data_IF_204338516241
#
_entry.id   IF_204338516241
#
_cell.length_a   1.000
_cell.length_b   1.000
_cell.length_c   1.000
_cell.angle_alpha   90.00
_cell.angle_beta   90.00
_cell.angle_gamma   90.00
#
_symmetry.space_group_name_H-M   'P 1'
#
loop_
_entity.id
_entity.type
_entity.pdbx_description
1 polymer ?
#
# COMPACT_ATOMS: atom_id res chain seq x y z
N UNK A 1 -1.66 22.81 1.28
CA UNK A 1 -1.84 23.52 -0.31
C UNK A 1 -1.60 22.08 -1.28
N UNK A 2 -2.76 21.61 -2.09
CA UNK A 2 -3.03 20.80 -2.68
C UNK A 2 -2.74 21.20 -4.07
N UNK A 3 -1.70 20.21 -4.68
CA UNK A 3 -1.72 20.16 -6.10
C UNK A 3 -2.68 19.13 -6.97
N UNK A 4 -3.46 20.05 -8.25
CA UNK A 4 -4.19 18.63 -8.57
C UNK A 4 -4.19 18.96 -10.08
N UNK A 5 -3.40 17.29 -10.96
CA UNK A 5 -3.10 17.43 -12.46
C UNK A 5 -4.21 16.89 -12.69
N UNK A 6 -4.79 16.62 -13.72
CA UNK A 6 -6.09 16.31 -14.29
C UNK A 6 -5.36 15.81 -15.89
N UNK A 7 -5.27 14.64 -15.70
CA UNK A 7 -4.74 13.27 -17.32
C UNK A 7 -5.81 12.93 -17.61
N UNK A 8 -6.93 13.13 -18.05
CA UNK A 8 -7.89 12.43 -18.25
C UNK A 8 -8.68 11.75 -17.34
N UNK A 9 -8.51 10.49 -17.35
CA UNK A 9 -9.38 9.47 -16.99
C UNK A 9 -8.34 9.31 -15.20
N UNK A 10 -6.79 9.70 -15.26
CA UNK A 10 -6.13 9.46 -14.23
C UNK A 10 -5.85 10.99 -13.40
N UNK A 11 -6.22 10.88 -11.86
CA UNK A 11 -6.18 12.01 -10.89
C UNK A 11 -5.22 11.84 -10.11
N UNK A 12 -4.47 12.79 -9.96
CA UNK A 12 -3.28 13.06 -8.91
C UNK A 12 -3.62 14.32 -7.91
N UNK A 13 -3.33 13.36 -6.61
CA UNK A 13 -3.62 14.39 -5.48
C UNK A 13 -2.41 14.60 -4.68
N UNK A 14 -1.83 15.56 -3.98
CA UNK A 14 -1.06 15.83 -3.26
C UNK A 14 -1.20 16.47 -2.07
N UNK A 15 -0.69 15.90 -0.79
CA UNK A 15 -1.26 16.47 0.43
C UNK A 15 -0.06 16.24 1.30
N UNK A 16 0.24 16.54 2.63
CA UNK A 16 0.78 16.54 3.80
C UNK A 16 0.35 15.89 4.67
N UNK A 17 0.66 15.01 5.72
CA UNK A 17 -0.25 14.86 6.79
C UNK A 17 0.97 13.98 8.36
N UNK A 18 0.39 14.34 8.86
CA UNK A 18 0.87 13.50 10.38
C UNK A 18 -0.33 12.16 10.22
N UNK A 19 0.62 11.35 10.35
CA UNK A 19 -0.35 9.57 10.68
C UNK A 19 -1.05 9.92 11.53
N UNK A 20 -1.33 11.01 12.88
CA UNK A 20 -2.84 10.83 13.59
C UNK A 20 -3.56 11.51 12.91
N UNK A 21 -3.59 12.24 11.33
CA UNK A 21 -4.14 12.94 10.96
C UNK A 21 -4.67 12.39 9.76
N UNK A 22 -4.00 11.40 9.13
CA UNK A 22 -4.04 11.15 7.94
C UNK A 22 -5.59 10.79 7.00
N UNK A 23 -5.94 10.12 7.59
CA UNK A 23 -7.35 9.65 7.28
C UNK A 23 -8.30 10.91 7.01
N UNK A 24 -8.22 11.77 8.11
CA UNK A 24 -8.81 13.06 7.88
C UNK A 24 -8.56 13.92 6.25
N UNK A 25 -7.39 14.02 6.54
CA UNK A 25 -6.73 14.86 5.11
C UNK A 25 -6.52 14.31 3.74
N UNK A 26 -7.06 12.99 3.76
CA UNK A 26 -6.94 12.37 2.43
C UNK A 26 -8.45 12.03 2.38
N UNK A 27 -9.34 12.33 3.13
CA UNK A 27 -10.64 12.80 2.86
C UNK A 27 -11.16 14.18 2.62
N UNK A 28 -10.55 14.87 3.00
CA UNK A 28 -10.13 16.50 2.94
C UNK A 28 -9.61 16.60 1.25
N UNK A 29 -8.88 15.90 0.65
CA UNK A 29 -8.12 15.89 -0.12
C UNK A 29 -8.76 15.38 -1.46
N UNK A 30 -9.70 14.09 -1.35
CA UNK A 30 -10.27 13.60 -2.30
C UNK A 30 -11.70 13.90 -2.34
N UNK A 31 -12.22 14.70 -1.55
CA UNK A 31 -13.44 15.12 -1.53
C UNK A 31 -13.45 16.89 -1.66
N UNK A 32 -12.27 17.49 -1.92
CA UNK A 32 -12.45 18.99 -2.55
C UNK A 32 -13.30 19.72 -3.43
N UNK A 33 -14.32 20.37 -3.20
CA UNK A 33 -15.13 21.08 -3.93
C UNK A 33 -14.42 21.81 -5.43
N UNK A 34 -14.81 21.24 -6.56
CA UNK A 34 -14.52 21.13 -7.84
C UNK A 34 -13.32 20.32 -8.20
N UNK A 35 -13.17 19.39 -7.48
CA UNK A 35 -11.82 18.31 -7.96
C UNK A 35 -11.83 16.95 -7.04
N UNK A 36 -13.12 17.00 -6.52
CA UNK A 36 -13.24 15.38 -5.85
C UNK A 36 -13.40 14.76 -6.59
N UNK A 37 -12.91 13.73 -6.30
CA UNK A 37 -13.28 12.50 -7.39
C UNK A 37 -14.13 11.38 -7.95
N UNK A 38 -14.01 11.26 -9.18
CA UNK A 38 -15.58 11.08 -9.78
C UNK A 38 -15.20 10.02 -10.40
N UNK A 39 -14.63 8.91 -9.62
CA UNK A 39 -14.68 7.15 -10.06
C UNK A 39 -15.01 6.93 -8.53
N UNK A 40 -15.01 7.14 -7.86
CA UNK A 40 -14.89 6.68 -5.87
C UNK A 40 -15.88 7.74 -5.21
N UNK A 41 -16.66 7.03 -4.41
CA UNK A 41 -17.36 7.71 -3.35
C UNK A 41 -16.72 7.14 -1.94
N UNK A 42 -16.34 8.35 -1.65
CA UNK A 42 -15.76 8.63 -0.46
C UNK A 42 -16.62 9.26 0.59
N UNK A 43 -16.17 7.84 1.36
CA UNK A 43 -16.89 8.64 3.23
C UNK A 43 -16.20 8.48 4.50
N UNK A 44 -15.99 9.25 5.47
CA UNK A 44 -15.51 9.30 6.78
C UNK A 44 -15.89 8.89 8.15
N UNK A 45 -15.31 8.21 8.44
CA UNK A 45 -15.64 7.80 10.02
C UNK A 45 -14.74 8.09 11.03
N UNK A 46 -14.85 9.37 11.74
CA UNK A 46 -13.81 9.81 12.67
C UNK A 46 -13.97 8.35 14.36
N UNK A 47 -15.03 7.58 14.31
CA UNK A 47 -15.04 6.91 15.41
C UNK A 47 -15.74 5.39 14.99
N UNK A 48 -14.90 5.11 14.33
CA UNK A 48 -15.71 3.75 13.65
C UNK A 48 -15.28 2.76 14.89
N UNK A 49 -16.19 2.12 15.72
CA UNK A 49 -15.58 1.36 16.69
C UNK A 49 -15.03 -0.01 15.85
N UNK A 50 -15.65 -0.53 14.94
CA UNK A 50 -15.71 -1.92 14.11
C UNK A 50 -13.90 -1.83 13.61
N UNK A 51 -13.10 -0.54 13.61
CA UNK A 51 -11.98 -0.27 13.46
C UNK A 51 -10.71 -0.48 14.65
N UNK A 52 -11.19 -0.60 15.74
CA UNK A 52 -10.89 -0.69 17.25
C UNK A 52 -10.33 -1.95 17.40
N UNK A 53 -9.14 -2.50 16.76
CA UNK A 53 -8.76 -3.71 17.45
C UNK A 53 -8.34 -4.08 18.93
N UNK A 54 -8.66 -5.75 19.19
CA UNK A 54 -8.28 -6.48 20.93
C UNK A 54 -6.75 -5.95 20.88
N UNK A 55 -6.02 -5.63 21.40
CA UNK A 55 -4.66 -5.90 22.08
C UNK A 55 -4.12 -7.38 22.50
N UNK A 56 -3.27 -7.25 22.30
CA UNK A 56 -2.88 -8.91 21.93
C UNK A 56 -3.08 -9.72 23.20
N UNK A 57 -3.33 -8.96 24.56
CA UNK A 57 -3.00 -10.02 26.13
C UNK A 57 -3.82 -9.07 27.04
N UNK A 58 -4.91 -8.44 26.25
CA UNK A 58 -5.82 -7.69 27.71
C UNK A 58 -6.86 -7.65 26.63
N UNK A 59 -8.36 -8.22 27.01
CA UNK A 59 -9.74 -7.95 25.95
C UNK A 59 -10.21 -6.80 26.69
N UNK A 60 -9.22 -6.12 27.74
CA UNK A 60 -10.04 -4.92 27.98
C UNK A 60 -9.37 -3.79 27.65
N UNK A 61 -8.49 -3.50 27.15
CA UNK A 61 -7.54 -2.39 25.89
C UNK A 61 -7.59 -2.49 24.56
N UNK A 62 -8.09 -1.42 23.99
CA UNK A 62 -8.26 -1.44 22.48
C UNK A 62 -6.97 -0.48 21.66
N UNK A 63 -6.62 -0.93 20.74
CA UNK A 63 -5.91 -0.04 19.96
C UNK A 63 -6.74 1.09 19.09
N UNK A 64 -6.23 2.23 19.55
CA UNK A 64 -7.08 3.74 19.33
C UNK A 64 -7.24 3.89 17.73
N UNK A 65 -8.03 3.88 17.14
CA UNK A 65 -8.44 4.25 15.98
C UNK A 65 -8.43 5.94 15.40
N UNK A 66 -7.72 6.15 14.38
CA UNK A 66 -7.22 7.23 14.20
C UNK A 66 -7.87 8.21 13.10
N UNK A 67 -9.30 7.52 12.47
CA UNK A 67 -10.77 7.70 11.50
C UNK A 67 -9.91 6.13 10.81
N UNK A 68 -11.27 6.13 9.76
CA UNK A 68 -11.45 5.11 8.69
C UNK A 68 -12.19 6.06 7.47
N UNK A 69 -11.82 5.92 6.74
CA UNK A 69 -12.56 5.97 5.52
C UNK A 69 -12.45 5.05 4.20
N UNK A 70 -13.62 4.98 3.39
CA UNK A 70 -14.31 4.32 3.00
C UNK A 70 -13.89 4.89 1.06
N UNK A 71 -13.82 3.82 0.07
CA UNK A 71 -13.86 3.95 -1.39
C UNK A 71 -14.75 3.40 -1.71
N UNK A 72 -15.89 3.62 -2.27
CA UNK A 72 -16.91 2.41 -3.12
C UNK A 72 -16.87 3.15 -4.24
N UNK A 73 -16.40 2.16 -5.72
CA UNK A 73 -16.10 2.68 -6.66
C UNK A 73 -17.35 3.01 -7.33
N UNK A 74 -17.98 3.82 -8.36
CA UNK A 74 -19.39 4.78 -9.11
C UNK A 74 -19.67 3.48 -9.64
N UNK A 75 -18.67 2.89 -10.52
CA UNK A 75 -18.89 1.98 -12.04
C UNK A 75 -19.36 0.40 -11.65
N UNK A 76 -18.23 0.01 -10.36
CA UNK A 76 -18.37 -1.35 -9.92
C UNK A 76 -18.73 -0.86 -8.24
N UNK A 77 -20.31 -1.35 -7.76
CA UNK A 77 -20.09 -1.19 -6.35
C UNK A 77 -19.58 -2.18 -5.64
N UNK A 78 -19.43 -3.28 -6.31
CA UNK A 78 -18.96 -4.33 -5.50
C UNK A 78 -17.42 -4.45 -5.04
N UNK A 79 -16.55 -3.41 -5.73
CA UNK A 79 -15.33 -3.11 -5.46
C UNK A 79 -14.88 -2.16 -4.63
N UNK A 80 -14.91 -1.87 -3.76
CA UNK A 80 -14.68 -1.11 -2.12
C UNK A 80 -13.42 -1.67 -1.49
N UNK A 81 -13.27 -0.41 -0.93
CA UNK A 81 -11.93 -0.38 -0.20
C UNK A 81 -12.20 0.77 1.42
N UNK A 82 -11.73 -0.03 2.74
CA UNK A 82 -11.62 0.52 3.50
C UNK A 82 -9.94 0.99 4.14
N UNK A 83 -9.98 1.83 4.44
CA UNK A 83 -8.35 2.33 5.36
C UNK A 83 -8.61 2.91 6.50
N UNK A 84 -8.19 2.25 7.46
CA UNK A 84 -7.60 2.40 8.62
C UNK A 84 -6.46 3.34 9.60
N UNK A 85 -6.03 4.11 10.27
CA UNK A 85 -5.11 4.70 10.50
C UNK A 85 -5.31 3.70 12.51
N UNK A 86 -4.70 3.05 12.61
CA UNK A 86 -4.56 2.52 13.61
C UNK A 86 -3.29 2.75 15.11
N UNK A 87 -3.15 2.72 16.26
CA UNK A 87 -2.20 2.86 16.69
C UNK A 87 -1.60 1.42 17.64
N UNK A 88 -0.87 1.13 17.01
CA UNK A 88 -0.62 -0.70 17.96
C UNK A 88 -0.09 -0.26 19.58
N UNK A 89 -0.49 -1.28 20.35
CA UNK A 89 0.02 -1.00 21.63
C UNK A 89 -0.10 -2.51 22.28
N UNK A 90 0.48 -2.66 23.16
CA UNK A 90 1.51 -3.50 23.76
C UNK A 90 0.88 -3.95 25.30
N UNK A 91 1.06 -4.75 26.34
CA UNK A 91 1.05 -4.57 27.67
C UNK A 91 2.13 -5.20 27.62
N UNK A 92 2.93 -4.60 28.87
CA UNK A 92 4.16 -5.45 29.71
C UNK A 92 3.70 -5.87 31.00
N UNK A 93 2.47 -4.85 31.51
CA UNK A 93 1.82 -5.82 32.76
C UNK A 93 0.69 -5.72 33.18
N UNK A 94 -0.77 -6.07 33.59
CA UNK A 94 -1.92 -5.95 33.60
C UNK A 94 -2.59 -4.31 33.92
N UNK A 95 -1.52 -3.54 34.22
CA UNK A 95 -1.54 -2.01 34.39
C UNK A 95 -0.78 -0.87 33.50
N UNK A 96 -0.30 -1.33 32.77
CA UNK A 96 0.91 -0.83 31.65
C UNK A 96 0.64 -1.20 30.65
N UNK A 97 -0.13 -0.35 29.90
CA UNK A 97 0.05 0.12 28.34
C UNK A 97 0.85 0.85 27.65
N UNK A 98 1.53 0.55 26.40
CA UNK A 98 3.06 1.14 25.65
C UNK A 98 2.00 1.10 24.14
N UNK A 99 2.63 1.90 23.51
CA UNK A 99 2.41 2.34 21.79
C UNK A 99 3.15 2.41 20.96
N UNK A 100 3.68 1.53 20.58
CA UNK A 100 4.58 0.91 19.43
C UNK A 100 4.86 1.85 18.25
N UNK A 101 3.66 1.48 17.53
CA UNK A 101 4.04 2.60 16.30
C UNK A 101 2.50 2.42 15.64
N UNK A 102 2.32 3.56 14.41
CA UNK A 102 1.29 3.71 13.65
C UNK A 102 0.86 3.05 12.41
N UNK A 103 -0.05 1.96 12.28
CA UNK A 103 -0.33 0.91 11.42
C UNK A 103 -1.74 1.57 10.09
N UNK A 104 -1.55 1.62 9.09
CA UNK A 104 -2.51 1.54 7.50
C UNK A 104 -3.30 -0.35 7.86
N UNK A 105 -4.85 -0.40 8.05
CA UNK A 105 -5.42 -1.12 7.72
C UNK A 105 -6.25 -0.95 6.64
N UNK A 106 -6.42 -2.31 5.99
CA UNK A 106 -7.35 -2.03 4.58
C UNK A 106 -8.66 -3.24 4.84
N UNK A 107 -9.09 -3.07 3.99
CA UNK A 107 -10.30 -4.13 3.72
C UNK A 107 -10.69 -4.22 2.46
N UNK A 108 -11.40 -5.27 2.06
CA UNK A 108 -12.59 -5.46 0.92
C UNK A 108 -14.20 -5.35 1.15
N UNK A 109 -14.46 -5.21 2.59
CA UNK A 109 -15.94 -5.35 2.71
C UNK A 109 -17.01 -4.17 3.07
N UNK A 110 -18.12 -4.14 1.93
CA UNK A 110 -19.50 -3.38 2.55
C UNK A 110 -20.45 -4.08 3.21
N UNK A 111 -20.14 -3.54 5.19
CA UNK A 111 -20.78 -4.36 5.65
C UNK A 111 -22.61 -3.77 5.68
N UNK A 112 -22.77 -3.24 4.64
CA UNK A 112 -24.04 -2.21 4.96
C UNK A 112 -23.83 -0.92 5.39
N UNK A 113 -24.85 -0.60 6.21
CA UNK A 113 -25.14 0.75 6.91
C UNK A 113 -23.85 0.81 7.72
N UNK A 114 -23.09 -0.48 8.72
CA UNK A 114 -21.82 -0.48 9.65
C UNK A 114 -21.31 -0.54 8.36
N UNK A 115 -19.98 0.04 8.45
CA UNK A 115 -18.12 0.05 8.06
C UNK A 115 -17.96 -0.84 8.33
N UNK A 116 -17.45 -2.25 8.23
CA UNK A 116 -16.21 -2.78 9.66
C UNK A 116 -15.30 -3.37 8.31
N UNK A 117 -13.80 -2.71 8.37
CA UNK A 117 -12.74 -3.39 7.66
C UNK A 117 -13.15 -5.01 7.85
N UNK A 118 -13.10 -5.40 6.64
CA UNK A 118 -13.13 -7.15 6.64
C UNK A 118 -12.05 -7.63 7.74
N UNK A 119 -10.64 -7.09 7.65
CA UNK A 119 -9.42 -7.26 8.43
C UNK A 119 -9.56 -7.54 10.32
N UNK A 120 -10.82 -7.20 10.83
CA UNK A 120 -11.48 -7.22 11.79
C UNK A 120 -11.17 -8.70 12.29
N UNK A 121 -11.13 -9.61 11.46
CA UNK A 121 -10.77 -11.19 11.79
C UNK A 121 -9.52 -11.48 11.93
N UNK A 122 -9.22 -12.71 12.41
CA UNK A 122 -8.00 -13.04 13.43
C UNK A 122 -6.41 -12.83 12.51
N UNK A 123 -6.70 -13.15 11.29
CA UNK A 123 -5.80 -12.85 10.05
C UNK A 123 -5.96 -10.95 9.65
N UNK A 124 -6.34 -10.35 10.11
CA UNK A 124 -6.12 -8.95 9.58
C UNK A 124 -5.30 -8.18 10.14
N UNK A 125 -4.39 -8.82 10.98
CA UNK A 125 -2.88 -7.84 11.34
C UNK A 125 -2.12 -8.97 10.60
N UNK A 126 -2.14 -9.35 9.98
CA UNK A 126 -0.86 -9.89 8.96
C UNK A 126 -0.91 -9.17 7.51
N UNK A 127 -1.48 -8.38 6.81
CA UNK A 127 -2.08 -7.41 6.09
C UNK A 127 -1.37 -6.02 6.55
N UNK A 128 -1.07 -5.79 7.64
CA UNK A 128 -1.16 -4.32 8.37
C UNK A 128 0.33 -3.90 7.55
N UNK A 129 0.02 -2.53 7.22
CA UNK A 129 1.00 -1.89 7.02
C UNK A 129 1.84 -0.70 8.16
N UNK A 130 2.46 -0.99 8.54
CA UNK A 130 3.44 -0.33 9.34
C UNK A 130 3.77 1.18 9.00
N UNK A 131 3.29 2.84 9.29
CA UNK A 131 3.97 3.92 9.28
C UNK A 131 5.58 4.54 9.81
N UNK A 132 5.96 3.47 10.55
CA UNK A 132 7.20 3.34 10.94
C UNK A 132 7.92 2.42 11.87
N UNK A 133 9.01 1.94 11.47
CA UNK A 133 9.21 1.12 12.48
C UNK A 133 9.35 1.34 14.39
N UNK A 134 9.38 0.03 15.10
CA UNK A 134 9.43 0.51 16.76
C UNK A 134 10.66 -0.42 17.17
N UNK A 135 10.59 -0.13 19.04
CA UNK A 135 11.89 -1.10 19.43
C UNK A 135 10.92 -2.94 19.34
N UNK A 136 11.25 -3.43 19.61
CA UNK A 136 11.05 -4.70 19.94
C UNK A 136 10.92 -5.28 21.46
N UNK A 137 11.03 -4.87 22.51
CA UNK A 137 11.54 -4.38 24.10
C UNK A 137 9.55 -4.56 24.55
N UNK A 138 9.44 -5.77 24.95
CA UNK A 138 8.09 -6.05 25.77
C UNK A 138 7.82 -6.56 27.20
N UNK A 139 9.17 -6.57 27.90
CA UNK A 139 9.00 -7.91 29.05
C UNK A 139 9.77 -7.38 30.31
N UNK A 140 10.43 -5.98 29.88
CA UNK A 140 10.31 -5.53 31.77
C UNK A 140 10.19 -3.85 32.28
N UNK A 141 10.56 -3.54 33.07
CA UNK A 141 10.07 -1.92 33.49
C UNK A 141 11.06 -1.20 32.63
N UNK A 142 11.90 -1.85 32.11
CA UNK A 142 12.18 -0.49 30.73
C UNK A 142 11.14 -0.62 29.17
N UNK A 143 10.38 -1.22 28.87
CA UNK A 143 9.76 -0.77 28.10
C UNK A 143 8.89 0.58 28.46
N UNK A 144 9.03 0.89 27.23
CA UNK A 144 8.91 2.52 26.63
C UNK A 144 7.85 2.10 25.34
N UNK A 145 7.29 3.46 25.42
CA UNK A 145 6.87 4.38 23.84
C UNK A 145 7.44 4.20 23.29
N UNK A 146 7.65 3.79 21.64
CA UNK A 146 8.19 3.82 20.56
C UNK A 146 7.83 4.58 19.08
N UNK A 147 5.99 5.02 19.67
CA UNK A 147 5.49 5.53 18.29
C UNK A 147 5.91 6.83 18.26
N UNK A 148 5.95 6.99 16.72
CA UNK A 148 6.31 8.43 16.31
C UNK A 148 5.27 9.06 15.46
N UNK A 149 5.06 10.23 15.77
CA UNK A 149 4.17 10.84 15.03
C UNK A 149 4.59 11.24 13.28
N UNK A 150 5.30 10.29 12.21
CA UNK A 150 6.09 10.62 11.54
C UNK A 150 5.19 11.88 10.51
N UNK A 151 5.74 12.86 10.16
CA UNK A 151 4.90 13.49 8.85
C UNK A 151 5.18 13.12 7.58
N UNK A 152 4.14 12.99 6.59
CA UNK A 152 4.32 12.29 5.43
C UNK A 152 3.95 13.58 4.40
N UNK A 153 4.75 13.33 3.17
CA UNK A 153 4.15 13.97 1.94
C UNK A 153 3.25 12.68 0.96
N UNK A 154 2.02 12.85 0.64
CA UNK A 154 1.44 12.20 0.09
C UNK A 154 1.18 12.48 -1.49
N UNK A 155 1.36 11.01 -1.81
CA UNK A 155 0.57 11.41 -3.83
C UNK A 155 0.01 10.10 -3.85
N UNK A 156 -1.50 10.69 -4.20
CA UNK A 156 -2.48 9.25 -4.69
C UNK A 156 -2.71 9.92 -5.53
N UNK A 157 -2.88 8.43 -6.53
CA UNK A 157 -2.73 8.35 -8.17
C UNK A 157 -4.27 7.37 -8.08
N UNK A 158 -5.47 7.81 -8.81
CA UNK A 158 -6.82 7.00 -8.88
C UNK A 158 -7.27 6.70 -10.32
N UNK A 159 -7.58 6.07 -10.21
CA UNK A 159 -8.63 5.75 -11.95
C UNK A 159 -9.91 5.00 -11.47
N UNK A 160 -10.60 5.01 -12.48
CA UNK A 160 -11.74 3.73 -12.04
C UNK A 160 -10.84 2.49 -11.87
N UNK A 161 -9.89 2.03 -11.92
CA UNK A 161 -9.62 0.84 -11.75
C UNK A 161 -8.76 1.05 -10.66
N UNK A 162 -8.26 1.26 -10.27
CA UNK A 162 -7.54 1.54 -8.85
C UNK A 162 -7.04 2.87 -8.18
N UNK A 163 -6.34 2.79 -7.09
CA UNK A 163 -6.44 3.88 -5.96
C UNK A 163 -4.92 3.29 -5.58
N UNK A 164 -3.93 4.18 -6.40
CA UNK A 164 -2.73 4.37 -5.84
C UNK A 164 -1.90 4.98 -4.77
N UNK A 165 -1.84 4.89 -3.07
CA UNK A 165 -0.84 5.52 -2.73
C UNK A 165 0.33 5.61 -2.04
N UNK A 166 0.90 6.83 -2.11
CA UNK A 166 2.33 7.27 -2.25
C UNK A 166 2.76 8.16 -1.18
N UNK A 167 3.55 7.40 -0.23
CA UNK A 167 3.65 8.15 0.67
C UNK A 167 5.48 8.67 1.17
N UNK A 168 5.95 9.85 1.09
CA UNK A 168 7.27 9.98 1.72
C UNK A 168 7.59 10.95 2.86
N UNK A 169 8.22 10.14 3.83
CA UNK A 169 8.55 10.61 5.14
C UNK A 169 9.09 12.01 5.18
N UNK A 170 8.93 13.12 5.93
CA UNK A 170 9.86 14.19 5.77
C UNK A 170 10.20 14.30 6.82
N UNK A 171 9.92 13.97 7.94
CA UNK A 171 10.75 13.70 9.55
C UNK A 171 11.02 12.23 9.68
N UNK A 172 11.96 12.15 10.88
CA UNK A 172 12.39 10.82 11.74
C UNK A 172 12.96 10.05 10.58
N UNK A 173 13.26 10.15 9.36
CA UNK A 173 13.99 9.17 8.20
C UNK A 173 14.72 8.15 8.68
N UNK A 174 15.02 7.61 9.97
CA UNK A 174 15.67 6.67 10.72
C UNK A 174 14.71 5.52 10.86
N UNK A 175 13.29 5.98 11.08
CA UNK A 175 12.57 4.83 11.52
C UNK A 175 11.61 4.95 10.72
N UNK A 176 10.61 5.63 9.69
CA UNK A 176 9.74 5.86 8.63
C UNK A 176 10.55 5.32 7.60
N UNK A 177 9.33 4.73 6.50
CA UNK A 177 9.59 4.31 5.16
C UNK A 177 8.74 4.70 4.48
N UNK A 178 9.56 4.58 3.28
CA UNK A 178 8.52 5.64 2.45
C UNK A 178 7.00 4.58 1.84
N UNK A 179 5.75 5.16 2.10
CA UNK A 179 5.08 4.03 2.05
C UNK A 179 4.31 3.78 0.45
N UNK A 180 3.96 2.77 0.05
CA UNK A 180 3.47 2.44 -1.42
C UNK A 180 2.42 1.24 -1.28
N UNK A 181 0.96 1.68 -1.58
CA UNK A 181 0.26 1.04 -1.49
C UNK A 181 -0.97 1.05 -2.57
N UNK A 182 -0.93 -0.52 -3.51
CA UNK A 182 -2.35 -0.35 -4.70
C UNK A 182 -3.24 -1.19 -3.74
N UNK A 183 -4.53 -0.55 -4.45
CA UNK A 183 -5.90 -1.10 -4.15
C UNK A 183 -6.38 -0.98 -5.64
N UNK A 184 -6.90 -2.07 -5.97
CA UNK A 184 -7.59 -1.95 -7.24
C UNK A 184 -7.52 -3.38 -7.61
N UNK A 185 -8.28 -3.23 -9.37
CA UNK A 185 -8.10 -4.43 -10.18
C UNK A 185 -6.86 -5.44 -10.15
N UNK A 186 -6.41 -6.17 -10.79
CA UNK A 186 -5.37 -6.67 -11.05
C UNK A 186 -5.81 -7.41 -12.54
N UNK A 187 -4.99 -6.58 -13.54
CA UNK A 187 -4.98 -7.85 -14.54
C UNK A 187 -4.51 -9.32 -14.67
N UNK A 188 -5.10 -10.37 -14.94
CA UNK A 188 -4.51 -11.76 -14.42
C UNK A 188 -3.87 -12.01 -15.78
N UNK A 189 -3.15 -12.63 -16.07
CA UNK A 189 -2.35 -13.70 -17.05
C UNK A 189 -3.45 -14.73 -17.29
N UNK A 190 -4.26 -15.80 -16.56
CA UNK A 190 -5.04 -16.48 -17.45
C UNK A 190 -6.34 -15.56 -17.27
N UNK A 191 -6.81 -14.65 -18.11
CA UNK A 191 -7.76 -14.02 -18.71
C UNK A 191 -9.10 -15.15 -19.11
N UNK A 192 -8.63 -16.32 -19.49
CA UNK A 192 -9.64 -17.13 -19.61
C UNK A 192 -10.23 -18.01 -18.91
N UNK A 193 -9.53 -17.95 -17.42
CA UNK A 193 -10.08 -18.70 -16.45
C UNK A 193 -11.45 -17.63 -15.98
N UNK A 194 -12.45 -17.95 -15.57
CA UNK A 194 -14.01 -17.12 -14.85
C UNK A 194 -13.72 -16.79 -13.52
N UNK A 195 -12.89 -17.93 -12.47
CA UNK A 195 -12.54 -17.30 -11.73
C UNK A 195 -11.44 -16.39 -11.21
N UNK A 196 -10.66 -15.84 -11.87
CA UNK A 196 -9.86 -15.08 -11.64
C UNK A 196 -10.41 -13.49 -12.51
N UNK A 197 -11.15 -13.92 -13.91
CA UNK A 197 -10.86 -12.83 -14.55
C UNK A 197 -12.01 -11.48 -14.25
N UNK A 198 -12.81 -12.01 -13.37
CA UNK A 198 -13.84 -11.38 -13.30
C UNK A 198 -13.93 -10.76 -11.87
N UNK A 199 -12.97 -11.07 -10.78
CA UNK A 199 -13.22 -10.96 -9.42
C UNK A 199 -12.06 -9.85 -8.57
N UNK A 200 -11.08 -10.81 -9.82
CA UNK A 200 -9.33 -9.96 -9.06
C UNK A 200 -8.87 -8.77 -8.75
N UNK A 201 -9.42 -8.87 -8.04
CA UNK A 201 -9.07 -7.13 -7.07
C UNK A 201 -8.15 -7.55 -5.71
N UNK A 202 -7.24 -6.75 -5.73
CA UNK A 202 -6.14 -6.44 -4.51
C UNK A 202 -5.83 -5.48 -3.77
N UNK A 203 -5.54 -5.74 -2.16
CA UNK A 203 -4.52 -4.86 -1.58
C UNK A 203 -3.17 -5.11 -1.73
N UNK A 204 -2.42 -4.62 -2.49
CA UNK A 204 -0.62 -4.73 -2.01
C UNK A 204 0.15 -3.53 -1.58
N UNK A 205 1.12 -4.16 -0.70
CA UNK A 205 2.31 -3.05 -0.46
C UNK A 205 3.18 -3.62 -0.76
N UNK A 206 4.37 -2.38 -0.55
CA UNK A 206 6.28 -3.19 -0.48
C UNK A 206 6.18 -3.66 0.94
N UNK A 207 5.52 -3.58 2.04
CA UNK A 207 5.78 -4.17 3.06
C UNK A 207 5.66 -5.98 2.95
N UNK A 208 6.28 -6.94 3.38
CA UNK A 208 6.11 -8.00 3.35
C UNK A 208 5.02 -8.55 4.24
N UNK A 209 3.51 -9.58 4.08
CA UNK A 209 2.87 -9.89 4.71
C UNK A 209 2.85 -11.39 5.28
N UNK A 210 2.17 -11.83 5.72
CA UNK A 210 2.19 -13.23 6.47
C UNK A 210 3.05 -13.32 7.30
N UNK A 211 3.85 -12.82 7.86
CA UNK A 211 4.68 -12.66 8.84
C UNK A 211 4.98 -13.64 10.26
N UNK A 212 3.88 -14.33 10.17
CA UNK A 212 3.64 -15.32 11.72
C UNK A 212 4.16 -16.24 11.09
N UNK A 213 4.73 -17.08 10.33
CA UNK A 213 5.39 -18.05 9.99
C UNK A 213 6.94 -17.94 9.75
N UNK A 214 7.57 -18.73 10.89
CA UNK A 214 9.37 -18.55 10.84
C UNK A 214 9.39 -19.41 9.68
N UNK A 215 8.91 -20.28 9.27
CA UNK A 215 9.33 -21.58 8.28
C UNK A 215 9.63 -20.99 6.58
N UNK A 216 9.57 -19.86 6.66
CA UNK A 216 9.65 -18.89 5.07
C UNK A 216 10.02 -17.75 5.25
N UNK A 217 11.92 -17.54 4.15
CA UNK A 217 12.24 -16.93 4.58
C UNK A 217 12.19 -15.65 3.70
N UNK A 218 11.54 -15.85 2.68
CA UNK A 218 10.79 -15.47 0.81
C UNK A 218 9.52 -14.49 1.72
N UNK A 219 8.97 -14.71 2.90
CA UNK A 219 8.01 -13.56 3.19
C UNK A 219 8.52 -12.83 4.40
N UNK A 220 9.77 -12.55 4.26
CA UNK A 220 10.47 -11.79 5.02
C UNK A 220 11.36 -10.51 4.45
N UNK A 221 11.25 -10.78 3.12
CA UNK A 221 11.75 -10.42 1.82
C UNK A 221 10.70 -9.52 1.09
N UNK A 222 10.00 -10.04 0.36
CA UNK A 222 9.42 -9.83 -0.78
C UNK A 222 8.12 -8.27 -0.41
N UNK A 223 7.72 -7.45 -1.04
CA UNK A 223 6.31 -6.87 -0.92
C UNK A 223 5.18 -8.04 -0.98
N UNK A 224 4.20 -8.02 -0.23
CA UNK A 224 2.86 -9.05 -0.30
C UNK A 224 1.45 -8.25 -0.67
N UNK A 225 0.72 -8.75 -0.59
CA UNK A 225 -0.79 -8.58 -0.85
C UNK A 225 -1.46 -9.52 -0.16
N UNK A 226 -2.97 -9.03 -0.86
CA UNK A 226 -3.88 -9.96 -0.05
C UNK A 226 -5.40 -9.80 -1.61
N UNK A 227 -5.90 -10.54 -2.36
CA UNK A 227 -6.85 -10.69 -2.70
C UNK A 227 -8.50 -11.06 -2.52
N UNK A 228 -9.23 -9.82 -3.04
CA UNK A 228 -10.80 -9.84 -2.48
C UNK A 228 -10.97 -11.59 -2.15
N UNK A 229 -10.72 -12.63 -3.51
CA UNK A 229 -11.14 -13.98 -3.45
C UNK A 229 -9.82 -14.55 -4.17
N UNK A 230 -9.77 -16.15 -3.62
CA UNK A 230 -8.95 -16.57 -4.09
C UNK A 230 -9.39 -17.56 -5.46
N UNK A 231 -8.37 -18.30 -6.11
CA UNK A 231 -8.50 -19.03 -7.54
C UNK A 231 -10.17 -20.08 -6.60
N UNK A 232 -9.54 -20.60 -5.78
CA UNK A 232 -10.25 -21.56 -5.04
C UNK A 232 -11.73 -20.74 -4.56
N UNK A 233 -11.69 -19.54 -4.28
CA UNK A 233 -13.01 -19.40 -3.57
C UNK A 233 -12.61 -19.18 -2.04
N UNK A 234 -11.28 -18.97 -1.55
CA UNK A 234 -10.88 -18.33 -0.05
C UNK A 234 -10.75 -16.67 -0.02
N UNK A 235 -11.26 -16.36 0.37
CA UNK A 235 -11.52 -15.18 0.77
C UNK A 235 -10.09 -14.30 1.33
N UNK A 236 -9.58 -12.88 1.33
CA UNK A 236 -8.69 -12.66 1.56
C UNK A 236 -6.88 -13.89 1.53
N UNK A 237 -7.20 -14.24 0.63
CA UNK A 237 -5.76 -14.53 0.25
C UNK A 237 -4.62 -14.09 0.03
N UNK A 238 -3.93 -14.39 0.83
CA UNK A 238 -2.78 -13.82 0.60
C UNK A 238 -2.21 -14.03 -0.78
N UNK A 239 -1.03 -13.07 -1.00
CA UNK A 239 -0.34 -13.26 -2.64
C UNK A 239 1.08 -12.44 -2.56
N UNK A 240 2.16 -13.32 -3.08
CA UNK A 240 3.05 -12.37 -3.35
C UNK A 240 2.93 -11.27 -4.48
N UNK A 241 3.76 -10.30 -3.98
CA UNK A 241 4.46 -9.52 -5.21
C UNK A 241 6.12 -9.04 -4.81
N UNK A 242 6.08 -9.05 -6.45
CA UNK A 242 7.31 -9.06 -6.91
C UNK A 242 7.86 -8.04 -8.13
N UNK A 243 8.98 -7.27 -8.02
CA UNK A 243 8.88 -5.63 -7.96
C UNK A 243 10.10 -5.27 -9.05
N UNK A 244 10.37 -6.66 -9.91
CA UNK A 244 11.31 -6.59 -11.11
C UNK A 244 11.63 -5.34 -12.17
N UNK A 245 12.32 -4.51 -11.46
CA UNK A 245 12.99 -3.45 -12.16
C UNK A 245 14.11 -3.80 -12.85
N UNK A 246 14.40 -5.09 -13.09
CA UNK A 246 15.66 -5.34 -13.30
C UNK A 246 16.43 -5.80 -14.82
N UNK A 247 15.65 -5.67 -15.82
CA UNK A 247 15.74 -6.63 -17.19
C UNK A 247 16.15 -5.52 -18.03
N UNK A 248 17.11 -5.15 -18.50
CA UNK A 248 17.72 -4.53 -19.38
C UNK A 248 17.08 -4.97 -20.93
N UNK A 249 16.45 -4.14 -21.66
CA UNK A 249 15.83 -4.84 -22.88
C UNK A 249 16.69 -4.90 -23.85
N UNK A 250 16.94 -5.55 -24.79
CA UNK A 250 17.51 -5.83 -25.95
C UNK A 250 16.92 -5.03 -27.33
N UNK A 251 16.23 -4.50 -26.82
CA UNK A 251 15.30 -3.83 -27.91
C UNK A 251 15.15 -2.60 -28.58
N UNK A 252 14.79 -2.11 -29.87
CA UNK A 252 15.23 -1.00 -30.82
C UNK A 252 15.82 0.10 -30.12
N UNK A 253 16.91 0.41 -30.18
CA UNK A 253 17.62 1.41 -29.37
C UNK A 253 17.98 1.69 -28.15
N UNK A 254 17.33 0.93 -27.27
CA UNK A 254 18.18 0.31 -25.95
C UNK A 254 17.88 0.95 -24.59
N UNK A 255 16.78 2.25 -24.72
CA UNK A 255 16.58 3.32 -23.91
C UNK A 255 15.87 3.06 -22.73
N UNK A 256 15.10 2.52 -22.69
CA UNK A 256 13.99 1.46 -21.64
C UNK A 256 13.75 0.52 -21.27
N UNK A 257 13.11 0.11 -20.20
CA UNK A 257 12.43 -1.17 -19.98
C UNK A 257 11.25 -1.21 -19.18
N UNK A 258 10.10 -1.02 -19.52
CA UNK A 258 9.13 -1.49 -18.42
C UNK A 258 8.59 -3.06 -17.98
N UNK A 259 8.62 -2.85 -16.72
CA UNK A 259 8.43 -3.55 -15.93
C UNK A 259 7.10 -4.00 -15.29
N UNK A 260 6.08 -4.39 -15.39
CA UNK A 260 4.68 -4.68 -14.35
C UNK A 260 5.28 -4.63 -13.09
N UNK A 261 4.29 -4.73 -12.27
CA UNK A 261 4.33 -5.18 -10.90
C UNK A 261 3.40 -6.16 -10.66
N UNK A 262 4.08 -7.79 -10.85
CA UNK A 262 3.84 -9.15 -10.85
C UNK A 262 3.42 -9.80 -9.37
N UNK A 263 2.17 -10.19 -9.52
CA UNK A 263 1.68 -10.45 -8.49
C UNK A 263 1.01 -12.33 -8.85
N UNK A 264 1.55 -13.00 -7.69
CA UNK A 264 0.87 -14.47 -7.68
C UNK A 264 1.04 -15.40 -6.73
N UNK A 265 -0.02 -16.37 -6.75
CA UNK A 265 0.42 -17.67 -5.20
C UNK A 265 0.93 -18.66 -6.11
N UNK A 266 1.66 -19.21 -5.05
CA UNK A 266 2.58 -20.56 -5.45
C UNK A 266 1.56 -21.76 -5.62
N UNK A 267 0.83 -21.66 -4.57
CA UNK A 267 -0.27 -23.33 -4.71
C UNK A 267 -0.82 -23.07 -6.03
N UNK A 268 -1.89 -21.97 -6.42
CA UNK A 268 -3.42 -22.41 -7.07
C UNK A 268 -2.97 -21.76 -8.33
N UNK A 269 -1.64 -21.25 -8.45
CA UNK A 269 -1.38 -20.86 -9.84
C UNK A 269 -1.67 -19.49 -10.98
N UNK A 270 -2.64 -18.84 -9.51
CA UNK A 270 -2.88 -17.92 -9.91
C UNK A 270 -2.18 -16.70 -10.55
N UNK A 271 -1.94 -15.53 -11.71
CA UNK A 271 -0.98 -15.10 -11.96
C UNK A 271 -1.59 -13.74 -12.39
N UNK A 272 -1.12 -12.39 -12.27
CA UNK A 272 -1.01 -10.93 -12.97
C UNK A 272 -0.59 -9.45 -12.56
N UNK A 273 -1.30 -9.20 -12.68
CA UNK A 273 -0.12 -7.82 -12.60
C UNK A 273 -1.01 -6.48 -12.03
N UNK A 274 -0.14 -5.37 -11.33
CA UNK A 274 -1.06 -4.00 -11.22
C UNK A 274 -1.97 -3.66 -12.45
N UNK A 275 -3.08 -3.38 -12.64
CA UNK A 275 -3.75 -2.76 -13.54
C UNK A 275 -2.97 -0.79 -14.01
N UNK A 276 -3.07 -0.92 -15.25
CA UNK A 276 -2.39 0.50 -15.40
C UNK A 276 -0.99 1.02 -14.86
N UNK A 277 -0.60 0.33 -14.09
CA UNK A 277 1.04 0.96 -12.87
C UNK A 277 2.10 -0.06 -14.01
N UNK A 278 3.33 0.58 -13.88
CA UNK A 278 4.53 -0.26 -14.18
C UNK A 278 5.48 0.57 -13.87
N UNK A 279 6.87 0.09 -13.47
CA UNK A 279 8.24 0.76 -13.32
C UNK A 279 8.89 0.53 -14.29
N UNK A 280 10.27 1.76 -14.45
CA UNK A 280 10.94 1.63 -15.33
C UNK A 280 12.64 2.31 -14.47
N UNK A 281 13.50 1.77 -15.19
CA UNK A 281 14.75 2.99 -14.89
C UNK A 281 14.83 3.78 -15.99
N UNK A 282 14.82 5.30 -15.84
CA UNK A 282 15.23 6.33 -17.31
C UNK A 282 16.80 6.64 -16.37
N UNK A 283 17.79 6.23 -17.77
CA UNK A 283 19.32 6.49 -17.82
C UNK A 283 19.66 7.83 -17.57
N UNK A 284 18.44 8.57 -18.12
CA UNK A 284 18.46 9.73 -17.81
C UNK A 284 17.28 10.57 -17.82
N UNK A 285 17.20 10.48 -16.22
CA UNK A 285 15.68 11.56 -15.92
C UNK A 285 15.51 12.78 -16.23
N UNK A 286 16.41 13.67 -16.45
CA UNK A 286 16.43 15.05 -17.04
C UNK A 286 15.28 15.32 -18.04
N UNK A 287 15.02 14.33 -18.73
CA UNK A 287 14.66 14.28 -20.30
C UNK A 287 13.21 13.78 -19.79
N UNK A 288 12.98 13.51 -19.15
CA UNK A 288 11.31 12.72 -18.37
C UNK A 288 11.05 13.23 -17.06
N UNK A 289 11.25 14.16 -16.21
CA UNK A 289 10.87 14.90 -14.86
C UNK A 289 9.56 14.72 -14.74
N UNK A 290 9.48 14.90 -13.63
CA UNK A 290 8.17 14.45 -12.39
C UNK A 290 6.97 15.16 -13.39
N UNK A 291 6.12 14.59 -13.46
CA UNK A 291 4.81 14.76 -14.18
C UNK A 291 5.31 15.05 -16.04
N UNK A 292 5.94 14.56 -16.39
CA UNK A 292 6.31 14.44 -17.85
C UNK A 292 4.94 13.23 -18.40
N UNK A 293 5.29 13.28 -19.74
CA UNK A 293 4.58 12.35 -20.58
C UNK A 293 5.63 11.16 -21.18
N UNK A 294 5.70 9.85 -20.92
CA UNK A 294 6.01 9.22 -21.71
C UNK A 294 5.72 8.47 -22.82
N UNK A 295 5.43 9.06 -23.73
CA UNK A 295 4.64 7.79 -25.34
C UNK A 295 6.07 6.66 -25.45
N UNK A 296 5.24 5.08 -25.95
CA UNK A 296 5.97 3.99 -26.33
C UNK A 296 4.88 3.31 -27.20
N UNK A 297 5.56 3.57 -28.47
CA UNK A 297 4.36 2.70 -29.60
C UNK A 297 3.02 3.47 -29.02
N UNK A 298 1.77 2.21 -28.87
CA UNK A 298 0.67 2.47 -28.45
C UNK A 298 0.35 3.10 -27.05
N UNK A 299 1.39 2.74 -26.13
CA UNK A 299 1.20 3.35 -25.00
C UNK A 299 1.38 4.76 -24.56
N UNK A 300 1.18 5.37 -23.48
CA UNK A 300 1.12 6.59 -23.04
C UNK A 300 1.36 6.51 -21.43
N UNK A 301 2.24 7.08 -20.92
CA UNK A 301 2.27 7.16 -19.31
C UNK A 301 2.51 8.70 -19.19
N UNK A 302 2.08 8.65 -17.54
CA UNK A 302 2.13 10.12 -16.82
C UNK A 302 3.55 9.21 -15.78
N UNK A 303 4.59 10.35 -16.12
CA UNK A 303 6.17 9.93 -15.01
C UNK A 303 6.10 10.18 -13.50
N UNK A 304 6.20 9.21 -12.78
CA UNK A 304 6.31 9.73 -11.44
C UNK A 304 7.75 9.47 -10.83
N UNK A 305 8.53 10.07 -10.12
CA UNK A 305 9.75 9.67 -9.58
C UNK A 305 9.38 9.32 -8.01
N UNK A 306 9.84 7.68 -8.00
CA UNK A 306 9.27 7.22 -6.68
C UNK A 306 11.06 7.06 -5.89
N UNK A 307 11.03 7.75 -4.56
CA UNK A 307 12.53 8.01 -3.99
C UNK A 307 12.80 6.55 -4.03
N UNK A 308 14.28 6.33 -4.21
CA UNK A 308 14.71 5.05 -4.07
C UNK A 308 15.44 4.59 -3.02
N UNK A 309 14.40 4.09 -2.38
CA UNK A 309 14.95 3.49 -0.71
C UNK A 309 15.88 2.54 -1.34
N UNK A 310 17.02 2.92 -0.56
CA UNK A 310 18.20 1.19 0.11
C UNK A 310 17.63 0.22 0.39
N UNK A 311 18.23 -1.13 0.04
CA UNK A 311 17.80 -2.03 0.44
C UNK A 311 18.16 -2.16 2.50
N UNK A 312 17.14 -2.15 3.18
CA UNK A 312 17.49 -2.36 4.02
C UNK A 312 18.44 -3.19 4.71
N UNK A 313 19.81 -2.86 5.62
CA UNK A 313 20.68 -3.94 5.89
C UNK A 313 20.55 -4.66 6.88
N UNK A 314 19.90 -4.58 7.61
CA UNK A 314 18.93 -5.01 8.77
C UNK A 314 17.62 -5.00 8.65
N UNK A 315 17.26 -6.43 9.33
CA UNK A 315 15.10 -6.23 9.80
C UNK A 315 14.84 -5.27 10.47
N UNK A 316 13.53 -4.50 10.08
CA UNK A 316 13.36 -3.80 10.50
C UNK A 316 11.73 -4.28 11.08
N UNK A 317 11.53 -3.64 12.36
CA UNK A 317 10.46 -4.07 13.40
C UNK A 317 9.36 -3.34 13.99
N UNK A 318 8.46 -3.89 13.85
CA UNK A 318 7.28 -3.46 14.42
C UNK A 318 5.87 -3.81 14.99
N UNK A 319 4.98 -3.85 16.07
CA UNK A 319 4.16 -4.20 16.38
C UNK A 319 2.85 -4.42 15.56
N UNK A 320 2.61 -5.30 15.46
CA UNK A 320 0.96 -5.51 14.37
C UNK A 320 -0.21 -4.82 15.12
N UNK A 321 -1.06 -4.55 15.05
CA UNK A 321 -2.07 -4.43 16.26
C UNK A 321 -2.66 -5.17 16.66
N UNK A 322 -2.75 -6.42 16.50
CA UNK A 322 -2.82 -7.74 17.38
C UNK A 322 -1.40 -8.16 18.74
N UNK A 323 -0.72 -6.71 18.00
CA UNK A 323 0.62 -6.69 19.77
C UNK A 323 1.78 -7.64 19.54
N UNK A 324 1.49 -8.54 18.51
CA UNK A 324 2.97 -9.46 17.99
C UNK A 324 3.91 -8.56 17.42
N UNK A 325 4.98 -8.39 18.22
CA UNK A 325 6.65 -8.28 17.56
C UNK A 325 6.80 -9.15 16.11
N UNK A 326 6.52 -8.29 14.84
CA UNK A 326 6.94 -8.64 13.64
C UNK A 326 8.08 -8.36 12.61
N UNK A 327 8.90 -8.67 11.49
CA UNK A 327 9.83 -8.13 11.76
C UNK A 327 10.70 -8.66 10.04
N UNK A 328 10.93 -7.38 9.39
CA UNK A 328 10.95 -7.45 8.05
C UNK A 328 12.18 -7.03 7.23
N UNK A 329 12.25 -7.11 6.05
CA UNK A 329 13.24 -5.82 4.73
C UNK A 329 11.85 -5.21 4.29
N UNK A 330 11.34 -4.23 4.38
CA UNK A 330 10.76 -3.74 3.60
C UNK A 330 11.35 -3.28 2.24
N UNK A 331 10.99 -3.62 0.80
CA UNK A 331 12.03 -2.74 -0.03
C UNK A 331 10.94 -2.66 -1.25
N UNK A 332 10.91 -1.91 -2.16
CA UNK A 332 9.86 -1.46 -3.23
C UNK A 332 10.05 -2.13 -4.52
N UNK A 333 11.64 -2.09 -4.45
CA UNK A 333 12.37 -2.57 -6.09
C UNK A 333 13.21 -3.60 -5.36
N UNK A 334 12.70 -4.90 -5.83
CA UNK A 334 13.91 -5.85 -6.14
C UNK A 334 15.38 -6.00 -6.50
N UNK A 335 15.90 -4.67 -6.37
CA UNK A 335 17.44 -4.68 -6.83
C UNK A 335 17.59 -3.79 -6.06
N UNK A 336 19.07 -3.56 -6.05
CA UNK A 336 19.45 -1.91 -5.12
C UNK A 336 20.39 -1.76 -6.41
N UNK A 337 20.49 -2.58 -7.53
CA UNK A 337 21.32 -1.76 -8.66
C UNK A 337 20.36 -0.98 -9.64
N UNK A 338 20.78 -0.28 -9.96
CA UNK A 338 20.46 1.10 -11.15
C UNK A 338 21.25 0.76 -12.41
N UNK A 339 20.99 -0.29 -13.34
CA UNK A 339 21.83 0.18 -14.65
C UNK A 339 21.95 1.08 -14.88
N UNK A 340 23.47 1.54 -15.70
CA UNK A 340 23.78 2.81 -16.06
C UNK A 340 24.02 3.95 -14.78
N UNK A 341 23.68 3.82 -13.56
CA UNK A 341 23.42 4.88 -12.49
C UNK A 341 21.51 5.70 -12.56
N UNK A 342 21.03 4.66 -13.62
CA UNK A 342 19.48 5.49 -13.68
C UNK A 342 18.88 6.18 -12.70
N UNK A 343 17.70 6.57 -12.98
CA UNK A 343 16.64 6.45 -11.92
C UNK A 343 15.37 5.85 -11.97
N UNK A 344 14.55 5.26 -11.16
CA UNK A 344 13.57 4.70 -11.17
C UNK A 344 12.66 5.37 -10.87
N UNK A 345 11.57 5.50 -11.86
CA UNK A 345 9.67 5.37 -11.86
C UNK A 345 8.70 4.39 -11.53
N UNK A 346 7.62 5.39 -11.13
CA UNK A 346 6.70 5.15 -11.60
C UNK A 346 5.76 4.81 -12.92
N UNK A 347 5.31 4.88 -13.72
CA UNK A 347 4.46 5.02 -14.75
C UNK A 347 3.23 4.66 -14.38
N UNK A 348 2.36 5.24 -14.78
CA UNK A 348 0.69 5.30 -14.71
C UNK A 348 0.34 5.51 -16.48
N UNK A 349 -0.53 4.98 -16.30
CA UNK A 349 -0.84 4.95 -18.36
C UNK A 349 -1.87 5.85 -17.98
N UNK A 350 -2.04 6.19 -19.42
CA UNK A 350 -3.15 7.22 -19.51
C UNK A 350 -3.24 7.36 -21.05
N UNK A 351 -4.79 8.18 -21.12
CA UNK A 351 -5.37 7.76 -22.12
C UNK A 351 -4.36 8.60 -23.32
N UNK A 352 -4.52 8.39 -24.59
CA UNK A 352 -4.17 9.21 -25.55
C UNK A 352 -5.23 10.25 -26.59
N UNK A 353 -4.98 11.33 -26.02
CA UNK A 353 -5.87 12.08 -26.65
C UNK A 353 -6.15 11.99 -28.06
N UNK A 354 -7.37 11.90 -28.51
CA UNK A 354 -8.17 11.25 -29.67
C UNK A 354 -8.03 13.18 -30.58
#
# INVERSE_FOLDING_TARGET
MAENILLGALRRYEFYSYCTTFIQTLYETVTQDLYGDIHWEWTLSTNNTYATPKAWNNSNYTSANNGTITAKNLKDPSMFFTICTNLSQVNAYDNRVYYKNYILRTGFRNNGAAVIPDLYTQVGHLSEIPLHTGDSYVSSYNTTNSYTNVYFKWTLFITEQYIFLYGEPQNNLGVAYPIRLYLGRLKPFEEEDPLISNDFVGVFSHFPMGLDDAADELKYRAGGGYVRSSRNGTPNALYNLATSSQVPSPGVGGRFFISPFYVWHDKEGARGEFYGIRTAVLKDASKYPDGSILDLGDERYYVFHAYSQAHPATYQGWFTTAGKYVEGQPYFFDSPLLLGGGQRVLLFEIEKEV
#
